data_IF_919075266327
#
_entry.id   IF_919075266327
#
_cell.length_a   1.000
_cell.length_b   1.000
_cell.length_c   1.000
_cell.angle_alpha   90.00
_cell.angle_beta   90.00
_cell.angle_gamma   90.00
#
_symmetry.space_group_name_H-M   'P 1'
#
loop_
_entity.id
_entity.type
_entity.pdbx_description
1 polymer ?
#
# COMPACT_ATOMS: atom_id res chain seq x y z
N UNK A 1 3.78 26.91 -0.27
CA UNK A 1 2.57 26.27 -0.94
C UNK A 1 2.57 24.81 -0.71
N UNK A 2 2.14 24.58 0.33
CA UNK A 2 1.37 22.41 0.70
C UNK A 2 0.66 22.12 0.60
N UNK A 3 1.21 21.39 -0.70
CA UNK A 3 0.02 20.43 -1.20
C UNK A 3 -0.10 19.26 -0.35
N UNK A 4 -1.45 19.56 -0.04
CA UNK A 4 -2.13 18.58 0.85
C UNK A 4 -1.57 17.37 0.11
N UNK A 5 -1.26 16.00 0.99
CA UNK A 5 -0.73 15.03 0.67
C UNK A 5 -1.61 14.17 -0.69
N UNK A 6 -3.07 14.48 -0.60
CA UNK A 6 -4.11 14.27 -1.46
C UNK A 6 -3.37 14.32 -2.29
N UNK A 7 -3.55 15.68 -2.94
CA UNK A 7 -3.14 16.52 -4.41
C UNK A 7 -2.15 15.92 -4.72
N UNK A 8 -1.08 15.63 -3.93
CA UNK A 8 0.81 14.90 -4.40
C UNK A 8 0.11 13.77 -5.07
N UNK A 9 -0.69 12.73 -4.43
CA UNK A 9 -1.33 11.44 -4.67
C UNK A 9 -1.75 11.72 -6.10
N UNK A 10 -3.16 12.45 -6.39
CA UNK A 10 -3.86 13.02 -7.74
C UNK A 10 -2.86 13.15 -8.68
N UNK A 11 -1.95 13.78 -8.83
CA UNK A 11 -1.40 14.30 -9.48
C UNK A 11 0.16 13.53 -9.95
N UNK A 12 0.46 12.45 -8.94
CA UNK A 12 1.23 11.45 -9.44
C UNK A 12 0.44 10.27 -10.08
N UNK A 13 -0.60 10.12 -9.72
CA UNK A 13 -1.57 8.71 -10.87
C UNK A 13 -1.74 9.62 -12.03
N UNK A 14 -2.21 10.95 -12.01
CA UNK A 14 -2.22 11.38 -13.44
C UNK A 14 -1.97 11.25 -15.33
N UNK A 15 -0.85 10.99 -14.61
CA UNK A 15 0.43 10.14 -15.81
C UNK A 15 0.56 8.89 -16.28
N UNK A 16 0.79 8.56 -17.19
CA UNK A 16 0.60 7.28 -18.04
C UNK A 16 1.95 6.51 -17.05
N UNK A 17 3.10 6.63 -17.49
CA UNK A 17 3.96 6.34 -16.86
C UNK A 17 4.82 6.16 -15.63
N UNK A 18 3.90 6.99 -15.02
CA UNK A 18 3.70 6.71 -13.65
C UNK A 18 3.00 5.32 -12.84
N UNK A 19 2.02 5.53 -13.76
CA UNK A 19 1.11 3.82 -13.26
C UNK A 19 1.59 3.09 -13.66
N UNK A 20 2.11 2.50 -15.19
CA UNK A 20 3.00 2.13 -15.79
C UNK A 20 3.97 1.40 -14.55
N UNK A 21 5.19 2.26 -14.05
CA UNK A 21 5.68 2.16 -13.23
C UNK A 21 5.53 1.45 -11.75
N UNK A 22 4.30 1.74 -11.09
CA UNK A 22 3.53 1.33 -10.38
C UNK A 22 3.04 0.24 -10.77
N UNK A 23 2.57 -0.25 -11.49
CA UNK A 23 1.77 -1.67 -11.91
C UNK A 23 3.05 -2.40 -12.03
N UNK A 24 4.40 -2.08 -12.76
CA UNK A 24 5.49 -2.86 -12.47
C UNK A 24 5.75 -3.11 -10.95
N UNK A 25 6.35 -2.48 -10.32
CA UNK A 25 6.38 -2.53 -8.52
C UNK A 25 5.02 -3.43 -8.14
N UNK A 26 4.22 -3.53 -8.62
CA UNK A 26 3.09 -4.62 -8.45
C UNK A 26 2.99 -6.17 -8.66
N UNK A 27 3.64 -5.96 -9.80
CA UNK A 27 3.85 -7.41 -10.21
C UNK A 27 5.41 -7.78 -10.02
N UNK A 28 6.09 -7.18 -9.80
CA UNK A 28 7.68 -7.42 -8.88
C UNK A 28 7.80 -6.24 -8.30
N UNK A 29 8.26 -6.69 -6.73
CA UNK A 29 8.73 -5.69 -6.00
C UNK A 29 9.74 -5.31 -6.10
N UNK A 30 10.55 -4.23 -5.28
CA UNK A 30 11.96 -4.56 -5.26
C UNK A 30 12.74 -4.54 -6.39
N UNK A 31 12.17 -3.54 -7.27
CA UNK A 31 13.34 -2.96 -8.47
C UNK A 31 14.42 -2.36 -8.17
N UNK A 32 15.80 -2.53 -9.11
CA UNK A 32 16.39 -1.39 -9.29
C UNK A 32 15.98 0.19 -10.20
N UNK A 33 17.01 0.63 -10.24
CA UNK A 33 16.64 1.94 -11.18
C UNK A 33 16.33 1.63 -12.94
N UNK A 34 17.68 1.40 -12.84
CA UNK A 34 18.05 0.13 -14.27
C UNK A 34 16.81 -0.88 -14.56
N UNK A 35 16.50 -1.68 -14.11
CA UNK A 35 15.04 -2.41 -14.13
C UNK A 35 14.03 -1.37 -14.31
N UNK A 36 13.24 -0.29 -13.75
CA UNK A 36 12.46 0.30 -13.85
C UNK A 36 12.65 1.08 -15.29
N UNK A 37 13.90 1.39 -15.36
CA UNK A 37 14.23 2.91 -16.56
C UNK A 37 13.97 1.65 -17.90
N UNK A 38 13.82 0.07 -18.19
CA UNK A 38 14.16 -0.69 -18.80
C UNK A 38 12.31 -0.42 -19.32
N UNK A 39 11.38 -0.42 -18.85
CA UNK A 39 10.33 -0.62 -18.76
C UNK A 39 9.51 1.02 -19.68
N UNK A 40 10.38 2.05 -19.73
CA UNK A 40 9.26 2.88 -20.11
C UNK A 40 10.38 3.81 -21.33
N UNK A 41 9.56 3.88 -22.82
CA UNK A 41 10.23 4.18 -23.96
C UNK A 41 10.63 5.64 -23.67
N UNK A 42 11.75 6.03 -22.73
CA UNK A 42 12.15 7.01 -22.18
C UNK A 42 13.87 7.50 -21.86
N UNK A 43 14.32 8.73 -21.73
CA UNK A 43 15.63 8.57 -21.15
C UNK A 43 15.51 8.70 -19.78
N UNK A 44 16.55 7.90 -18.98
CA UNK A 44 17.30 7.85 -17.80
C UNK A 44 16.55 9.42 -17.07
N UNK A 45 17.02 9.80 -17.41
CA UNK A 45 16.46 11.57 -16.42
C UNK A 45 15.22 11.89 -16.44
N UNK A 46 14.08 11.28 -17.63
CA UNK A 46 12.86 10.88 -17.75
C UNK A 46 12.11 10.20 -16.01
N UNK A 47 12.61 8.70 -16.42
CA UNK A 47 12.39 8.10 -15.29
C UNK A 47 12.56 8.12 -14.02
N UNK A 48 14.09 8.84 -14.03
CA UNK A 48 14.27 9.19 -12.37
C UNK A 48 13.46 10.17 -11.50
N UNK A 49 12.69 11.11 -12.50
CA UNK A 49 11.96 12.41 -12.29
C UNK A 49 10.61 11.64 -12.21
N UNK A 50 10.24 10.50 -12.98
CA UNK A 50 9.02 9.78 -12.57
C UNK A 50 8.88 9.49 -10.96
N UNK A 51 9.89 8.32 -10.60
CA UNK A 51 10.26 8.07 -10.00
C UNK A 51 10.62 8.91 -8.55
N UNK A 52 11.04 9.80 -8.48
CA UNK A 52 10.75 11.19 -7.87
C UNK A 52 9.83 11.12 -7.38
N UNK A 53 8.68 11.86 -8.22
CA UNK A 53 7.57 12.51 -7.88
C UNK A 53 6.70 11.32 -7.51
N UNK A 54 6.72 9.92 -7.36
CA UNK A 54 5.68 8.63 -6.97
C UNK A 54 6.64 8.59 -5.75
N UNK A 55 7.77 9.04 -5.37
CA UNK A 55 8.57 8.97 -4.05
C UNK A 55 7.74 9.96 -2.89
N UNK A 56 7.85 11.55 -3.19
CA UNK A 56 7.23 12.65 -3.06
C UNK A 56 5.68 12.48 -3.01
N UNK A 57 5.52 11.80 -3.61
CA UNK A 57 3.80 11.55 -3.02
C UNK A 57 3.77 10.14 -1.86
N UNK A 58 4.99 9.44 -2.04
CA UNK A 58 5.05 8.49 -0.81
C UNK A 58 4.22 7.14 -1.67
N UNK A 59 3.93 6.93 -3.06
CA UNK A 59 3.43 5.63 -3.66
C UNK A 59 4.61 5.12 -4.13
N UNK A 60 5.73 5.14 -3.73
CA UNK A 60 6.86 4.11 -3.55
C UNK A 60 7.71 4.75 -2.21
N UNK A 61 8.56 3.56 -1.55
CA UNK A 61 9.43 3.60 -0.94
C UNK A 61 10.64 3.21 -1.36
N UNK A 62 12.00 3.47 -0.96
CA UNK A 62 13.19 3.15 -1.64
C UNK A 62 14.01 2.28 -0.32
N UNK A 63 14.54 1.52 -0.76
CA UNK A 63 15.83 0.98 0.18
C UNK A 63 16.97 0.98 -0.31
N UNK A 64 18.21 0.84 0.34
CA UNK A 64 19.47 1.07 -0.25
C UNK A 64 20.13 -0.36 0.16
N UNK A 65 20.43 -1.17 -0.24
CA UNK A 65 21.57 -2.30 -0.31
C UNK A 65 22.96 -2.32 -1.08
N UNK A 66 23.86 -2.45 -0.06
CA UNK A 66 25.27 -2.29 -1.09
C UNK A 66 25.56 -1.00 -1.79
N UNK A 67 25.71 -0.87 -3.15
CA UNK A 67 26.18 0.17 -4.07
C UNK A 67 24.25 0.49 -4.85
N UNK A 68 23.52 -0.69 -4.29
CA UNK A 68 22.12 -0.31 -5.24
C UNK A 68 20.58 0.59 -4.44
N UNK A 69 20.02 1.14 -5.64
CA UNK A 69 18.90 1.31 -4.36
C UNK A 69 17.60 0.77 -5.04
N UNK A 70 16.74 -0.01 -4.07
CA UNK A 70 15.68 -0.69 -4.88
C UNK A 70 14.28 0.57 -4.04
N UNK A 71 13.35 0.00 -5.58
CA UNK A 71 12.22 1.08 -5.13
C UNK A 71 10.97 -0.33 -4.92
N UNK A 72 9.95 0.19 -4.13
CA UNK A 72 9.01 -0.12 -3.35
C UNK A 72 8.00 0.17 -3.69
N UNK A 73 6.91 -0.59 -3.44
CA UNK A 73 5.43 -0.17 -3.72
C UNK A 73 4.92 0.48 -2.70
N UNK A 74 4.24 1.23 -2.43
CA UNK A 74 3.70 1.56 -1.16
C UNK A 74 2.39 2.17 -1.71
N UNK A 75 1.46 1.26 -1.32
CA UNK A 75 -0.50 1.38 -1.84
C UNK A 75 -0.88 2.04 -0.48
N UNK A 76 -0.03 2.83 0.49
CA UNK A 76 -1.03 3.06 1.87
C UNK A 76 -1.51 4.60 1.24
N UNK A 77 -1.11 5.29 0.61
CA UNK A 77 -1.41 6.61 -0.44
C UNK A 77 -2.77 6.62 -0.64
N UNK A 78 -2.85 5.53 -1.57
CA UNK A 78 -4.19 5.23 -2.41
C UNK A 78 -5.29 5.06 -1.28
N UNK A 79 -4.70 3.93 -0.51
CA UNK A 79 -5.83 3.28 0.46
C UNK A 79 -6.79 4.15 1.13
N UNK A 80 -5.60 5.82 1.70
CA UNK A 80 -6.26 6.67 2.37
C UNK A 80 -7.14 7.59 1.74
N UNK A 81 -6.80 7.46 0.14
CA UNK A 81 -7.75 8.50 -0.49
C UNK A 81 -9.17 8.33 -0.74
N UNK A 82 -8.64 6.88 -0.86
CA UNK A 82 -10.03 5.71 -1.10
C UNK A 82 -11.00 6.10 0.01
N UNK A 83 -10.46 5.76 1.36
CA UNK A 83 -10.68 5.70 2.51
C UNK A 83 -11.30 7.14 2.95
N UNK A 84 -10.77 8.38 2.62
CA UNK A 84 -11.73 9.78 2.89
C UNK A 84 -12.62 10.20 1.78
N UNK A 85 -12.25 9.65 0.65
CA UNK A 85 -13.26 9.77 -0.74
C UNK A 85 -13.91 9.10 -1.60
N UNK A 86 -13.17 7.64 -1.60
CA UNK A 86 -14.34 6.81 -2.96
C UNK A 86 -15.39 5.95 -1.56
N UNK A 87 -14.89 5.81 -0.38
CA UNK A 87 -15.63 4.73 0.72
C UNK A 87 -17.16 5.70 0.68
N UNK A 88 -17.26 6.90 1.07
CA UNK A 88 -18.40 7.66 1.43
C UNK A 88 -19.27 7.40 0.06
N UNK A 89 -18.80 7.01 -1.26
CA UNK A 89 -20.19 7.04 -2.51
C UNK A 89 -20.26 5.52 -2.88
N UNK A 90 -18.75 4.59 -2.43
CA UNK A 90 -18.98 2.98 -2.61
C UNK A 90 -19.38 2.12 -2.12
N UNK A 91 -20.18 2.47 -0.43
CA UNK A 91 -20.00 1.65 1.05
C UNK A 91 -20.79 0.29 0.64
N UNK A 92 -21.72 -0.13 -0.61
CA UNK A 92 -22.21 -1.51 -0.48
C UNK A 92 -22.14 -2.27 -1.40
N UNK A 93 -22.56 -2.01 -2.97
CA UNK A 93 -22.28 -2.43 -4.06
C UNK A 93 -21.24 -3.00 -5.00
N UNK A 94 -20.34 -1.49 -5.11
CA UNK A 94 -19.02 -1.42 -6.20
C UNK A 94 -18.15 -2.27 -5.35
N UNK A 95 -17.78 -2.52 -4.48
CA UNK A 95 -17.11 -3.40 -3.53
C UNK A 95 -17.14 -4.52 -3.55
N UNK A 96 -18.28 -5.63 -3.78
CA UNK A 96 -18.42 -6.43 -4.13
C UNK A 96 -18.63 -6.96 -5.56
N UNK A 97 -18.81 -6.05 -6.75
CA UNK A 97 -18.62 -6.28 -8.05
C UNK A 97 -17.08 -5.99 -8.91
N UNK A 98 -16.51 -5.24 -7.92
CA UNK A 98 -15.08 -5.15 -8.22
C UNK A 98 -14.26 -6.40 -7.66
N UNK A 99 -14.33 -7.24 -6.22
CA UNK A 99 -14.25 -8.13 -5.77
C UNK A 99 -14.56 -9.33 -6.54
N UNK A 100 -16.12 -9.04 -7.00
CA UNK A 100 -16.07 -10.71 -8.17
C UNK A 100 -15.04 -10.61 -9.64
N UNK A 101 -15.29 -9.49 -10.16
CA UNK A 101 -14.71 -9.08 -10.66
C UNK A 101 -13.11 -9.80 -10.84
N UNK A 102 -12.56 -9.01 -9.86
CA UNK A 102 -11.26 -9.51 -9.29
C UNK A 102 -10.45 -11.18 -9.39
N UNK A 103 -11.92 -11.74 -8.37
CA UNK A 103 -11.93 -13.27 -8.06
C UNK A 103 -11.61 -13.60 -9.62
N UNK A 104 -12.87 -13.45 -10.12
CA UNK A 104 -13.22 -14.13 -11.73
C UNK A 104 -11.84 -13.98 -12.56
N UNK A 105 -11.22 -13.03 -12.93
CA UNK A 105 -10.40 -12.93 -14.01
C UNK A 105 -8.66 -13.51 -13.34
N UNK A 106 -8.01 -13.59 -12.08
CA UNK A 106 -6.97 -13.52 -11.35
C UNK A 106 -6.67 -14.72 -11.53
N UNK A 107 -5.36 -14.95 -12.02
CA UNK A 107 -4.57 -16.21 -11.53
C UNK A 107 -4.14 -16.55 -9.84
N UNK A 108 -3.52 -17.59 -9.14
CA UNK A 108 -3.44 -17.59 -7.98
C UNK A 108 -2.14 -16.99 -7.70
N UNK A 109 -2.11 -15.87 -6.79
CA UNK A 109 -0.89 -15.27 -6.22
C UNK A 109 0.34 -16.34 -5.59
N UNK A 110 1.24 -16.03 -6.70
CA UNK A 110 2.43 -16.67 -6.81
C UNK A 110 3.70 -16.14 -5.02
N UNK A 111 4.21 -16.74 -4.20
CA UNK A 111 5.22 -17.09 -3.09
C UNK A 111 6.11 -15.62 -2.90
N UNK A 112 6.45 -15.07 -1.91
CA UNK A 112 7.51 -14.25 -1.61
C UNK A 112 8.26 -13.05 -2.27
N UNK A 113 7.30 -12.02 -2.30
CA UNK A 113 7.79 -10.68 -2.08
C UNK A 113 7.94 -10.25 -1.08
N UNK A 114 8.91 -9.43 -0.14
CA UNK A 114 8.80 -8.86 0.92
C UNK A 114 8.47 -7.87 0.64
N UNK A 115 6.90 -7.13 0.60
CA UNK A 115 6.71 -5.82 0.11
C UNK A 115 6.89 -4.92 1.70
N UNK A 116 7.72 -3.82 1.44
CA UNK A 116 7.62 -2.54 2.24
C UNK A 116 6.80 -1.38 2.33
N UNK A 117 5.61 -1.64 2.93
CA UNK A 117 4.48 -0.70 3.23
C UNK A 117 5.27 0.28 4.32
N UNK A 118 5.06 1.76 4.04
CA UNK A 118 5.38 2.63 5.15
C UNK A 118 4.27 3.66 5.17
N UNK A 119 3.72 3.83 6.02
CA UNK A 119 3.01 5.09 6.62
C UNK A 119 3.87 5.89 7.71
N UNK A 120 3.43 6.81 7.73
CA UNK A 120 3.59 8.33 9.31
C UNK A 120 2.63 7.90 10.05
N UNK A 121 2.74 8.14 11.24
CA UNK A 121 1.43 8.14 11.65
C UNK A 121 1.77 9.08 13.00
N UNK A 122 1.76 10.45 13.23
CA UNK A 122 1.88 11.38 14.23
C UNK A 122 1.30 11.29 15.42
N UNK A 123 1.83 9.93 15.70
CA UNK A 123 1.21 9.70 17.36
C UNK A 123 2.16 9.47 18.70
N UNK A 124 2.52 8.61 19.51
CA UNK A 124 3.25 8.24 20.53
C UNK A 124 3.44 6.45 20.29
N UNK A 125 4.68 6.14 20.31
CA UNK A 125 4.86 4.61 20.12
C UNK A 125 3.61 3.80 21.19
N UNK A 126 3.44 4.30 22.48
CA UNK A 126 2.04 3.41 23.29
C UNK A 126 1.17 3.59 22.59
N UNK A 127 0.95 4.58 21.74
CA UNK A 127 -0.34 4.69 21.14
C UNK A 127 -0.90 4.14 20.08
N UNK A 128 0.48 3.67 19.35
CA UNK A 128 0.56 3.23 18.47
C UNK A 128 0.49 1.48 18.71
N UNK A 129 0.90 0.94 19.31
CA UNK A 129 0.77 -0.08 20.55
C UNK A 129 -0.12 -0.52 20.70
N UNK A 130 -1.00 0.11 21.37
CA UNK A 130 -2.69 -0.06 21.81
C UNK A 130 -3.18 0.16 20.59
N UNK A 131 -3.40 0.84 19.81
CA UNK A 131 -4.32 0.69 18.19
C UNK A 131 -4.02 -0.51 17.54
N UNK A 132 -2.96 -0.88 17.52
CA UNK A 132 -2.06 -2.60 16.47
C UNK A 132 -2.58 -3.65 17.22
N UNK A 133 -3.05 -3.59 18.74
CA UNK A 133 -3.10 -4.59 19.76
C UNK A 133 -4.09 -4.99 20.40
N UNK A 134 -5.58 -3.43 20.53
CA UNK A 134 -6.36 -3.83 21.15
C UNK A 134 -7.71 -4.76 20.65
N UNK A 135 -8.17 -5.17 21.14
CA UNK A 135 -8.87 -5.97 19.80
C UNK A 135 -10.69 -5.30 19.97
N UNK A 136 -10.71 -4.68 20.40
CA UNK A 136 -11.45 -3.22 20.66
C UNK A 136 -11.42 -2.38 19.27
N UNK A 137 -10.37 -2.07 19.60
CA UNK A 137 -9.56 -0.86 18.33
C UNK A 137 -9.38 -1.81 16.88
N UNK A 138 -9.04 -2.57 17.47
CA UNK A 138 -8.68 -2.99 15.65
C UNK A 138 -9.71 -3.22 14.69
N UNK A 139 -10.53 -4.03 15.20
CA UNK A 139 -12.45 -4.14 14.89
C UNK A 139 -12.46 -2.52 13.88
N UNK A 140 -12.22 -1.39 14.59
CA UNK A 140 -12.59 -0.14 13.55
C UNK A 140 -11.50 -0.29 12.32
N UNK A 141 -10.39 -1.02 12.43
CA UNK A 141 -9.45 -0.50 11.20
C UNK A 141 -8.76 -1.65 10.25
N UNK A 142 -9.18 -3.01 11.11
CA UNK A 142 -8.97 -4.69 10.60
C UNK A 142 -10.23 -5.22 9.55
N UNK A 143 -10.35 -4.87 8.73
CA UNK A 143 -11.78 -4.99 7.78
C UNK A 143 -12.92 -5.78 8.99
N UNK A 144 -13.37 -4.59 10.53
CA UNK A 144 -14.23 -5.73 11.30
C UNK A 144 -13.57 -6.88 11.85
N UNK A 145 -12.07 -7.42 11.47
CA UNK A 145 -11.57 -8.02 12.71
C UNK A 145 -11.23 -7.86 14.22
N UNK A 146 -11.26 -8.36 14.98
CA UNK A 146 -10.29 -8.48 16.23
C UNK A 146 -9.29 -8.94 16.44
N UNK A 147 -8.10 -8.28 16.91
CA UNK A 147 -6.74 -9.12 17.00
C UNK A 147 -6.76 -9.95 18.59
N UNK A 148 -6.17 -11.47 18.33
CA UNK A 148 -6.17 -11.90 20.08
C UNK A 148 -4.75 -12.46 19.76
N UNK A 149 -4.05 -11.58 21.22
CA UNK A 149 -2.59 -12.13 21.08
C UNK A 149 -2.33 -12.05 22.40
N UNK A 150 -1.49 -12.73 23.16
CA UNK A 150 -0.91 -12.31 24.11
C UNK A 150 0.41 -11.23 24.49
N UNK A 151 1.03 -11.62 23.24
CA UNK A 151 2.31 -10.39 22.48
C UNK A 151 3.40 -11.27 23.13
N UNK A 152 3.28 -12.00 23.62
CA UNK A 152 4.88 -12.62 23.84
C UNK A 152 5.63 -12.95 22.57
N UNK A 153 6.87 -13.32 22.29
CA UNK A 153 7.82 -13.61 21.19
C UNK A 153 7.39 -15.49 21.23
N UNK A 154 6.85 -15.64 19.88
CA UNK A 154 6.53 -16.64 19.57
C UNK A 154 5.06 -17.20 19.64
N UNK A 155 4.33 -16.41 20.75
CA UNK A 155 2.89 -16.39 20.65
C UNK A 155 2.19 -16.11 19.24
N UNK A 156 0.86 -17.24 19.26
CA UNK A 156 -0.02 -17.12 18.15
C UNK A 156 -0.84 -15.60 18.23
N UNK A 157 -1.00 -15.41 16.54
CA UNK A 157 -1.94 -14.29 16.56
C UNK A 157 -2.36 -14.24 15.78
N UNK A 158 -4.12 -13.95 15.97
CA UNK A 158 -4.73 -14.19 15.55
C UNK A 158 -6.09 -13.24 15.49
N UNK A 159 -7.14 -13.68 14.11
CA UNK A 159 -7.82 -12.35 13.83
C UNK A 159 -9.38 -13.21 13.74
N UNK A 160 -10.72 -12.92 14.52
CA UNK A 160 -12.05 -13.16 14.39
C UNK A 160 -12.73 -11.92 14.30
N UNK A 161 -13.87 -12.17 13.40
CA UNK A 161 -15.06 -11.48 13.13
C UNK A 161 -15.87 -11.72 14.56
N UNK A 162 -16.43 -10.89 15.60
CA UNK A 162 -17.73 -11.03 16.20
C UNK A 162 -18.83 -11.28 15.83
N UNK A 163 -19.06 -11.62 14.66
CA UNK A 163 -20.24 -12.19 14.03
C UNK A 163 -19.56 -13.30 14.09
N UNK A 164 -20.25 -14.71 14.40
CA UNK A 164 -19.32 -16.08 14.18
C UNK A 164 -19.59 -16.63 12.73
N UNK A 165 -19.22 -16.18 11.97
CA UNK A 165 -19.74 -16.97 10.43
C UNK A 165 -17.84 -16.74 10.74
N UNK A 166 -17.69 -18.18 10.17
CA UNK A 166 -15.62 -18.47 10.07
C UNK A 166 -15.75 -18.61 8.00
#
# INVERSE_FOLDING_TARGET
MTTTTNDSVFKALADESRRTLLDALFRQDGQTLSELEAILPMTRFGAMKHLRILEEAGLITTRKVGREKFHYLNPVPIQLVYDRWVSKYAQPWTNSLAGLKYALESPPMNERTAHIYRIFIQTTPERLWQALTDGDITQQYYFGTRVQSDWQPGSPYNYHYDTGET
#
